data_IF_478266423431
#
_entry.id   IF_478266423431
#
_cell.length_a   1.000
_cell.length_b   1.000
_cell.length_c   1.000
_cell.angle_alpha   90.00
_cell.angle_beta   90.00
_cell.angle_gamma   90.00
#
_symmetry.space_group_name_H-M   'P 1'
#
loop_
_entity.id
_entity.type
_entity.pdbx_description
1 polymer ?
#
# COMPACT_ATOMS: atom_id res chain seq x y z
N UNK A 1 -1.53 -10.27 27.04
CA UNK A 1 -0.12 -10.11 27.02
C UNK A 1 0.30 -10.57 25.21
N UNK A 2 0.29 -9.10 24.31
CA UNK A 2 1.04 -9.83 23.14
C UNK A 2 1.85 -8.47 22.49
N UNK A 3 2.96 -7.84 23.94
CA UNK A 3 3.41 -6.45 23.43
C UNK A 3 4.71 -6.64 22.83
N UNK A 4 5.06 -7.98 23.22
CA UNK A 4 6.63 -8.54 23.12
C UNK A 4 7.01 -8.53 21.50
N UNK A 5 5.94 -9.42 21.03
CA UNK A 5 6.12 -10.26 19.45
C UNK A 5 5.90 -8.52 18.52
N UNK A 6 5.24 -7.52 19.02
CA UNK A 6 5.03 -6.20 18.26
C UNK A 6 6.15 -5.56 18.14
N UNK A 7 7.28 -5.66 19.07
CA UNK A 7 8.60 -4.76 19.40
C UNK A 7 9.48 -4.91 18.76
N UNK A 8 9.38 -6.29 18.13
CA UNK A 8 10.72 -7.22 17.30
C UNK A 8 10.60 -7.10 15.85
N UNK A 9 9.51 -6.59 15.61
CA UNK A 9 9.41 -6.09 13.29
C UNK A 9 10.46 -5.09 13.47
N UNK A 10 11.34 -5.13 13.23
CA UNK A 10 12.22 -4.06 12.83
C UNK A 10 12.20 -3.99 11.22
N UNK A 11 12.61 -2.65 10.52
CA UNK A 11 12.48 -2.40 9.56
C UNK A 11 13.79 -3.49 8.46
N UNK A 12 14.43 -4.04 8.86
CA UNK A 12 14.73 -5.32 7.82
C UNK A 12 13.68 -6.79 7.73
N UNK A 13 13.43 -7.17 8.86
CA UNK A 13 11.77 -8.01 9.26
C UNK A 13 10.75 -7.62 8.01
N UNK A 14 10.50 -6.03 8.41
CA UNK A 14 9.60 -5.94 8.02
C UNK A 14 9.82 -5.15 6.22
N UNK A 15 11.06 -5.25 5.70
CA UNK A 15 11.15 -4.43 4.26
C UNK A 15 11.99 -5.08 3.23
N UNK A 16 12.79 -6.17 4.04
CA UNK A 16 13.65 -7.52 3.49
C UNK A 16 13.07 -7.84 2.32
N UNK A 17 14.04 -8.30 1.56
CA UNK A 17 13.59 -9.51 0.91
C UNK A 17 12.31 -10.89 1.16
N UNK A 18 12.64 -11.28 2.26
CA UNK A 18 11.79 -12.96 3.18
C UNK A 18 10.47 -12.18 3.44
N UNK A 19 10.19 -10.63 3.36
CA UNK A 19 9.06 -10.56 3.66
C UNK A 19 8.29 -10.35 2.78
N UNK A 20 8.45 -10.94 1.03
CA UNK A 20 8.00 -11.14 0.12
C UNK A 20 6.88 -12.46 0.39
N UNK A 21 7.47 -13.36 0.91
CA UNK A 21 6.83 -14.59 1.21
C UNK A 21 6.59 -14.91 2.04
N UNK A 22 6.77 -14.19 3.52
CA UNK A 22 6.74 -14.35 4.91
C UNK A 22 5.22 -13.30 5.35
N UNK A 23 5.24 -12.63 4.66
CA UNK A 23 4.25 -11.08 5.15
C UNK A 23 4.78 -10.24 5.48
N UNK A 24 4.02 -8.91 5.86
CA UNK A 24 4.83 -8.20 6.14
C UNK A 24 3.85 -6.83 6.82
N UNK A 25 4.08 -6.45 8.02
CA UNK A 25 3.53 -5.41 8.31
C UNK A 25 4.53 -4.07 8.88
N UNK A 26 3.96 -2.94 8.43
CA UNK A 26 4.73 -1.67 9.19
C UNK A 26 5.23 -1.54 10.30
N UNK A 27 6.97 -1.61 11.05
CA UNK A 27 7.45 -1.53 11.93
C UNK A 27 6.22 -0.86 12.70
N UNK A 28 6.66 -1.25 14.35
CA UNK A 28 5.85 -0.54 15.65
C UNK A 28 5.87 1.41 15.61
N UNK A 29 6.82 1.73 15.45
CA UNK A 29 6.76 3.32 15.25
C UNK A 29 6.21 3.57 13.67
N UNK A 30 6.29 2.79 12.90
CA UNK A 30 5.45 3.51 11.66
C UNK A 30 3.73 2.99 11.34
N UNK A 31 3.32 2.09 12.11
CA UNK A 31 1.98 1.67 12.79
C UNK A 31 1.61 3.00 13.47
N UNK A 32 2.65 3.56 14.63
CA UNK A 32 2.24 4.45 15.68
C UNK A 32 1.70 6.08 14.46
N UNK A 33 2.76 5.84 14.17
CA UNK A 33 2.61 7.47 13.36
C UNK A 33 1.43 7.50 12.46
N UNK A 34 1.08 5.87 11.79
CA UNK A 34 0.17 6.49 10.49
C UNK A 34 -1.20 6.50 11.61
N UNK A 35 -1.13 6.19 12.94
CA UNK A 35 -2.62 6.35 13.75
C UNK A 35 -2.30 7.69 14.20
N UNK A 36 -1.48 8.39 14.53
CA UNK A 36 -1.65 9.86 15.59
C UNK A 36 -2.52 10.22 15.22
N UNK A 37 -2.85 11.15 16.04
CA UNK A 37 -4.18 12.16 16.31
C UNK A 37 -3.81 13.30 15.50
N UNK A 38 -3.08 13.61 14.93
CA UNK A 38 -2.47 14.95 14.19
C UNK A 38 -2.75 14.75 13.05
N UNK A 39 -3.48 13.43 12.23
CA UNK A 39 -3.96 13.33 10.95
C UNK A 39 -2.65 12.52 10.08
N UNK A 40 -2.24 12.75 8.72
CA UNK A 40 -1.89 12.03 8.01
C UNK A 40 0.09 12.88 8.21
N UNK A 41 0.82 12.08 8.44
CA UNK A 41 2.32 13.00 8.01
C UNK A 41 2.16 14.23 6.99
N UNK A 42 2.47 15.40 7.42
CA UNK A 42 2.99 16.57 6.06
C UNK A 42 3.72 15.49 5.18
N UNK A 43 4.78 15.09 5.33
CA UNK A 43 5.92 14.44 4.30
C UNK A 43 4.66 13.70 3.56
N UNK A 44 3.86 13.45 3.53
CA UNK A 44 3.04 12.62 2.94
C UNK A 44 2.14 13.47 1.77
N UNK A 45 1.81 14.53 2.11
CA UNK A 45 0.86 15.88 1.42
C UNK A 45 1.89 16.35 0.34
N UNK A 46 3.66 15.92 0.99
CA UNK A 46 4.59 16.99 0.12
C UNK A 46 5.51 16.04 -1.16
N UNK A 47 4.97 14.70 -0.75
CA UNK A 47 5.92 13.64 -1.67
C UNK A 47 5.58 13.64 -3.57
N UNK A 48 6.94 14.31 -3.65
CA UNK A 48 6.85 14.25 -5.52
C UNK A 48 7.54 12.54 -6.29
N UNK A 49 7.93 11.88 -5.32
CA UNK A 49 8.94 11.09 -5.88
C UNK A 49 8.32 9.68 -4.71
N UNK A 50 8.77 8.51 -5.29
CA UNK A 50 8.88 7.52 -4.59
C UNK A 50 9.81 7.26 -3.49
N UNK A 51 9.55 6.97 -2.20
CA UNK A 51 10.50 6.94 -1.10
C UNK A 51 10.01 6.39 -0.07
N UNK A 52 10.37 7.49 1.24
CA UNK A 52 10.25 7.07 2.39
C UNK A 52 9.82 8.62 3.28
N UNK A 53 8.54 8.41 3.86
CA UNK A 53 8.13 9.85 4.51
C UNK A 53 8.61 10.04 6.10
N UNK A 54 8.87 8.35 6.35
CA UNK A 54 9.36 8.40 7.87
C UNK A 54 10.32 7.16 7.18
N UNK A 55 11.36 6.81 8.25
CA UNK A 55 12.37 5.71 8.49
C UNK A 55 11.42 4.33 8.07
N UNK A 56 10.28 4.38 8.48
CA UNK A 56 8.92 3.06 8.53
C UNK A 56 8.28 3.14 7.97
N UNK A 57 7.84 4.49 7.03
CA UNK A 57 6.74 4.63 6.03
C UNK A 57 7.43 4.70 4.88
N UNK A 58 7.23 4.01 3.96
CA UNK A 58 7.14 3.73 2.45
C UNK A 58 6.25 4.28 1.57
N UNK A 59 6.87 5.15 0.62
CA UNK A 59 5.70 5.70 -0.29
C UNK A 59 5.83 5.76 -1.74
N UNK A 60 4.82 5.53 -2.26
CA UNK A 60 4.63 5.26 -3.54
C UNK A 60 4.02 6.46 -4.33
N UNK A 61 4.37 7.17 -5.71
CA UNK A 61 3.75 8.09 -6.02
C UNK A 61 3.56 7.77 -7.25
N UNK A 62 2.54 7.90 -7.75
CA UNK A 62 2.30 7.40 -9.02
C UNK A 62 0.78 8.30 -9.76
N UNK A 63 1.15 9.75 -9.87
CA UNK A 63 0.68 10.60 -10.67
C UNK A 63 0.64 11.32 -9.52
N UNK A 64 -0.99 11.73 -9.43
CA UNK A 64 -1.23 12.29 -8.60
C UNK A 64 -1.96 11.39 -7.06
N UNK A 65 -1.59 10.21 -7.22
CA UNK A 65 -1.86 9.51 -6.29
C UNK A 65 -0.21 9.09 -5.46
N UNK A 66 -0.73 9.24 -3.78
CA UNK A 66 -0.07 8.52 -2.81
C UNK A 66 -0.09 7.83 -2.58
N UNK A 67 0.46 6.48 -2.37
CA UNK A 67 0.00 5.26 -2.22
C UNK A 67 1.07 5.20 -0.68
N UNK A 68 0.32 4.83 0.06
CA UNK A 68 1.37 4.24 1.54
C UNK A 68 1.14 2.68 1.45
N UNK A 69 1.95 1.63 1.39
CA UNK A 69 1.96 0.37 1.20
C UNK A 69 1.91 -0.03 2.94
N UNK A 70 0.95 -0.15 3.73
CA UNK A 70 0.93 -0.42 4.68
C UNK A 70 1.01 -1.67 5.48
N UNK A 71 0.25 -3.38 4.65
CA UNK A 71 0.97 -4.59 4.96
C UNK A 71 0.74 -5.53 3.61
N UNK A 72 1.46 -6.39 3.91
CA UNK A 72 1.54 -7.49 2.55
C UNK A 72 1.24 -9.27 3.07
N UNK A 73 0.47 -9.70 2.67
CA UNK A 73 0.14 -11.27 4.00
C UNK A 73 0.80 -12.05 3.89
N UNK A 74 1.52 -11.95 2.46
CA UNK A 74 2.53 -13.73 2.28
C UNK A 74 1.65 -14.57 2.73
N UNK A 75 2.59 -15.99 2.60
CA UNK A 75 2.37 -16.98 3.66
C UNK A 75 1.99 -17.04 4.83
N UNK A 76 2.33 -15.59 5.97
CA UNK A 76 1.62 -15.72 7.12
C UNK A 76 2.84 -16.20 8.04
N UNK A 77 3.45 -17.01 7.49
CA UNK A 77 4.69 -16.78 8.73
C UNK A 77 5.43 -15.83 9.01
N UNK A 78 5.07 -14.67 9.15
CA UNK A 78 6.28 -13.66 9.33
C UNK A 78 4.90 -12.68 10.25
N UNK A 79 3.84 -12.28 9.54
CA UNK A 79 2.88 -11.56 9.95
C UNK A 79 1.41 -12.32 9.71
N UNK A 80 0.76 -12.40 10.74
CA UNK A 80 -0.35 -13.10 10.94
C UNK A 80 -1.50 -12.48 9.76
N UNK A 81 -2.08 -13.16 9.18
CA UNK A 81 -3.61 -12.47 8.54
C UNK A 81 -4.75 -11.65 9.50
N UNK A 82 -4.54 -11.56 10.78
CA UNK A 82 -5.33 -11.25 12.28
C UNK A 82 -4.67 -10.25 12.11
N UNK A 83 -3.34 -10.04 12.44
CA UNK A 83 -2.82 -8.77 12.71
C UNK A 83 -2.97 -7.67 11.84
N UNK A 84 -2.71 -7.60 10.25
CA UNK A 84 -3.14 -7.27 9.52
C UNK A 84 -4.67 -6.55 9.17
N UNK A 85 -5.49 -7.42 9.73
CA UNK A 85 -6.94 -7.32 10.14
C UNK A 85 -7.57 -5.96 10.78
N UNK A 86 -6.21 -6.38 12.30
CA UNK A 86 -6.73 -5.78 13.42
C UNK A 86 -5.87 -4.28 13.02
N UNK A 87 -4.93 -3.92 12.62
CA UNK A 87 -4.09 -2.89 11.81
C UNK A 87 -5.26 -2.20 11.09
N UNK A 88 -5.58 -2.89 10.26
CA UNK A 88 -7.02 -2.12 9.09
C UNK A 88 -8.00 -1.57 9.95
N UNK A 89 -8.63 -2.53 11.05
CA UNK A 89 -9.27 -1.24 11.65
C UNK A 89 -9.08 -0.37 12.84
N UNK A 90 -7.90 -0.46 12.93
CA UNK A 90 -6.97 0.64 13.81
C UNK A 90 -6.92 1.70 13.06
N UNK A 91 -6.40 1.79 11.07
CA UNK A 91 -6.15 2.72 10.78
C UNK A 91 -7.77 3.33 9.92
N UNK A 92 -9.18 2.67 10.06
CA UNK A 92 -10.44 2.80 9.68
C UNK A 92 -10.52 3.79 10.70
N UNK A 93 -9.94 3.02 12.27
CA UNK A 93 -10.50 4.27 13.07
C UNK A 93 -9.51 5.30 13.34
N UNK A 94 -8.82 5.17 12.99
CA UNK A 94 -7.60 6.76 12.43
C UNK A 94 -8.06 7.34 11.80
N UNK A 95 -8.68 7.05 10.54
CA UNK A 95 -9.62 7.59 9.17
C UNK A 95 -10.80 8.84 10.00
N UNK A 96 -11.58 8.15 10.82
CA UNK A 96 -12.73 8.67 11.65
C UNK A 96 -12.22 9.26 12.05
N UNK A 97 -11.07 9.64 13.49
CA UNK A 97 -10.72 10.48 13.84
C UNK A 97 -9.67 12.22 13.44
N UNK A 98 -9.45 11.62 12.11
CA UNK A 98 -9.13 12.50 11.33
C UNK A 98 -10.31 13.33 10.56
N UNK A 99 -10.89 12.73 9.33
CA UNK A 99 -11.75 13.18 8.61
C UNK A 99 -13.05 12.85 9.00
N UNK A 100 -13.67 12.20 9.87
CA UNK A 100 -15.25 11.92 10.40
C UNK A 100 -15.70 10.52 9.34
N UNK A 101 -16.42 10.51 9.31
CA UNK A 101 -17.44 9.30 8.93
C UNK A 101 -16.78 8.65 7.61
N UNK A 102 -16.25 7.61 7.66
CA UNK A 102 -15.82 7.03 6.78
C UNK A 102 -16.62 6.38 5.75
N UNK A 103 -16.83 6.47 3.94
CA UNK A 103 -17.58 5.75 3.35
C UNK A 103 -17.26 4.69 2.77
N UNK A 104 -18.04 3.55 2.28
CA UNK A 104 -17.62 2.52 1.52
C UNK A 104 -17.67 2.96 0.06
N UNK A 105 -16.03 3.09 -1.00
CA UNK A 105 -16.64 3.35 -2.23
C UNK A 105 -16.85 2.12 -3.30
N UNK A 106 -17.88 1.62 -3.85
CA UNK A 106 -18.70 0.61 -4.35
C UNK A 106 -17.57 0.84 -5.07
N UNK A 107 -16.51 0.27 -5.55
CA UNK A 107 -15.24 -0.14 -6.72
C UNK A 107 -16.26 -0.79 -8.08
N UNK A 108 -17.42 -1.17 -7.93
CA UNK A 108 -18.07 -1.94 -9.17
C UNK A 108 -19.23 -1.09 -9.85
N UNK A 109 -19.64 -0.17 -8.97
CA UNK A 109 -20.64 0.78 -9.55
C UNK A 109 -19.82 1.65 -11.07
N UNK A 110 -20.66 1.44 -12.23
CA UNK A 110 -20.20 2.31 -13.02
C UNK A 110 -20.73 4.06 -13.14
N UNK A 111 -19.95 4.66 -12.97
CA UNK A 111 -20.06 6.53 -12.80
C UNK A 111 -19.22 6.52 -14.53
N UNK A 112 -19.35 7.95 -14.83
CA UNK A 112 -19.14 8.90 -16.09
C UNK A 112 -18.07 10.04 -15.19
N UNK A 113 -17.82 10.03 -14.14
CA UNK A 113 -17.06 10.97 -14.01
C UNK A 113 -15.56 10.71 -13.01
N UNK A 114 -14.67 11.34 -12.22
CA UNK A 114 -13.63 10.99 -11.64
C UNK A 114 -13.47 10.02 -11.07
N UNK A 115 -14.68 10.12 -9.71
CA UNK A 115 -14.91 8.61 -9.46
C UNK A 115 -14.92 7.09 -10.11
N UNK A 116 -15.84 7.37 -10.93
CA UNK A 116 -15.64 5.92 -12.35
C UNK A 116 -14.57 5.38 -12.46
N UNK A 117 -13.73 6.95 -12.97
CA UNK A 117 -12.20 6.53 -13.50
C UNK A 117 -11.26 6.08 -12.31
N UNK A 118 -11.71 6.62 -10.75
CA UNK A 118 -10.25 5.91 -9.97
C UNK A 118 -10.78 4.67 -9.30
N UNK A 119 -11.91 4.16 -9.60
CA UNK A 119 -12.64 3.13 -9.49
C UNK A 119 -12.31 1.64 -9.80
N UNK A 120 -12.23 2.04 -11.50
CA UNK A 120 -11.58 1.55 -12.38
C UNK A 120 -10.87 1.05 -12.13
N UNK A 121 -9.23 2.05 -12.45
CA UNK A 121 -8.36 2.17 -11.65
C UNK A 121 -7.91 1.35 -10.65
N UNK A 122 -8.38 1.64 -9.70
CA UNK A 122 -8.83 0.56 -7.87
C UNK A 122 -8.72 -1.00 -8.94
N UNK A 123 -10.19 -1.51 -9.47
CA UNK A 123 -10.37 -2.75 -10.13
C UNK A 123 -9.35 -3.47 -10.92
N UNK A 124 -8.93 -2.99 -11.76
CA UNK A 124 -7.69 -2.89 -12.30
C UNK A 124 -6.15 -3.51 -11.78
N UNK A 125 -6.54 -2.47 -10.26
CA UNK A 125 -5.36 -2.96 -9.95
C UNK A 125 -5.55 -3.95 -8.17
N UNK A 126 -6.55 -4.63 -9.02
CA UNK A 126 -6.83 -5.68 -7.84
C UNK A 126 -7.82 -5.23 -6.51
N UNK A 127 -7.97 -3.99 -5.93
CA UNK A 127 -9.05 -3.79 -5.33
C UNK A 127 -10.17 -4.41 -5.05
N UNK A 128 -10.58 -5.44 -3.97
CA UNK A 128 -11.69 -5.56 -3.40
C UNK A 128 -12.58 -5.00 -2.80
N UNK A 129 -11.87 -4.08 -1.58
CA UNK A 129 -12.73 -3.11 -0.82
C UNK A 129 -11.79 -2.14 -0.20
N UNK A 130 -12.81 -0.29 -0.43
CA UNK A 130 -12.05 0.41 -0.48
C UNK A 130 -12.70 1.54 0.85
N UNK A 131 -12.19 1.66 1.77
CA UNK A 131 -13.14 2.51 2.98
C UNK A 131 -12.39 4.02 2.24
N UNK A 132 -13.31 5.21 2.40
CA UNK A 132 -12.71 6.53 1.72
C UNK A 132 -13.41 7.64 3.00
N UNK A 133 -12.43 8.70 2.91
CA UNK A 133 -12.70 9.67 3.70
C UNK A 133 -12.91 11.06 2.70
N UNK A 134 -12.97 12.30 3.25
CA UNK A 134 -12.91 13.24 2.56
C UNK A 134 -12.24 14.05 3.79
N UNK A 135 -10.72 14.02 3.40
CA UNK A 135 -9.91 14.50 4.51
C UNK A 135 -9.83 16.16 4.43
N UNK A 136 -9.81 16.99 3.13
CA UNK A 136 -9.65 18.16 3.24
C UNK A 136 -10.52 18.37 1.75
N UNK A 137 -10.66 19.71 2.00
CA UNK A 137 -11.62 20.53 0.72
C UNK A 137 -10.42 19.96 -0.99
N UNK A 138 -9.21 19.87 -0.90
CA UNK A 138 -8.87 19.02 -1.94
C UNK A 138 -7.88 17.44 -2.04
N UNK A 139 -7.81 17.03 -0.66
CA UNK A 139 -7.46 15.71 -0.11
C UNK A 139 -8.17 14.86 0.29
N UNK A 140 -8.59 13.60 -0.33
CA UNK A 140 -9.19 11.89 -0.17
C UNK A 140 -8.28 11.24 0.15
N UNK A 141 -8.57 10.12 0.97
CA UNK A 141 -8.18 9.17 1.73
C UNK A 141 -8.58 7.67 1.28
N UNK A 142 -8.06 6.78 0.86
CA UNK A 142 -8.94 5.45 0.76
C UNK A 142 -8.23 4.60 1.29
N UNK A 143 -8.26 3.51 1.88
CA UNK A 143 -7.66 2.71 2.51
C UNK A 143 -8.24 1.55 1.56
N UNK A 144 -7.20 0.79 0.91
CA UNK A 144 -7.33 -0.06 -0.34
C UNK A 144 -6.69 -1.58 0.02
N UNK A 145 -7.67 -2.46 0.27
CA UNK A 145 -7.33 -3.57 -0.13
C UNK A 145 -7.56 -3.88 -1.10
N UNK A 146 -6.37 -5.00 -1.52
CA UNK A 146 -6.24 -5.66 -2.91
C UNK A 146 -5.98 -7.13 -2.90
N UNK A 147 -6.32 -7.71 -3.63
CA UNK A 147 -5.67 -9.03 -3.87
C UNK A 147 -6.71 -9.98 -3.31
N UNK A 148 -6.12 -11.55 -3.29
CA UNK A 148 -7.68 -12.54 -3.05
C UNK A 148 -7.16 -12.94 -1.23
N UNK A 149 -8.30 -13.09 -0.34
CA UNK A 149 -7.80 -14.36 0.63
C UNK A 149 -7.17 -15.35 0.44
N UNK A 150 -7.31 -16.28 -0.14
CA UNK A 150 -7.64 -17.54 -0.30
C UNK A 150 -6.48 -17.38 -1.05
N UNK A 151 -5.68 -16.62 -1.84
CA UNK A 151 -4.37 -16.77 -2.78
C UNK A 151 -2.96 -16.41 -2.04
N UNK A 152 -2.89 -16.01 -0.44
CA UNK A 152 -1.92 -15.11 0.05
C UNK A 152 -1.43 -14.34 -0.60
N UNK A 153 -2.47 -13.44 -1.23
CA UNK A 153 -2.05 -11.83 -2.41
C UNK A 153 -2.84 -10.53 -1.77
N UNK A 154 -3.20 -11.12 -0.54
CA UNK A 154 -3.67 -9.88 -0.05
C UNK A 154 -2.86 -8.45 0.33
N UNK A 155 -3.10 -7.77 0.46
CA UNK A 155 -2.24 -6.44 0.74
C UNK A 155 -3.44 -5.43 1.16
N UNK A 156 -3.01 -4.70 1.94
CA UNK A 156 -3.31 -3.16 2.57
C UNK A 156 -2.60 -1.85 2.41
N UNK A 157 -2.92 -0.77 1.48
CA UNK A 157 -2.46 0.67 1.34
C UNK A 157 -3.48 1.65 1.37
N UNK A 158 -2.69 2.70 2.80
CA UNK A 158 -3.45 3.89 2.15
C UNK A 158 -3.29 4.75 1.16
N UNK A 159 -4.07 5.15 -0.11
CA UNK A 159 -3.84 6.28 -0.74
C UNK A 159 -4.31 7.41 -0.34
N UNK A 160 -3.79 8.63 -0.96
CA UNK A 160 -4.10 10.18 -0.87
C UNK A 160 -4.39 10.22 -1.87
N UNK A 161 -5.19 11.05 -2.23
CA UNK A 161 -5.41 11.15 -3.76
C UNK A 161 -6.33 12.85 -3.66
N UNK A 162 -6.44 13.03 -4.90
CA UNK A 162 -7.79 14.06 -5.04
C UNK A 162 -8.79 13.78 -4.33
N UNK A 163 -9.54 15.18 -3.84
CA UNK A 163 -10.31 14.48 -3.22
C UNK A 163 -12.14 14.32 -3.66
N UNK A 164 -12.04 14.98 -5.18
CA UNK A 164 -13.27 14.61 -6.07
C UNK A 164 -12.94 13.42 -7.15
N UNK A 165 -12.03 11.81 -6.60
CA UNK A 165 -11.63 10.82 -6.46
C UNK A 165 -12.41 10.11 -6.07
N UNK A 166 -12.62 10.63 -4.33
CA UNK A 166 -13.52 10.03 -3.59
C UNK A 166 -14.63 10.53 -3.09
N UNK A 167 -14.83 11.78 -3.40
CA UNK A 167 -16.15 12.79 -2.90
C UNK A 167 -17.07 13.01 -3.91
N UNK A 168 -18.47 12.63 -3.81
CA UNK A 168 -19.54 12.63 -4.75
C UNK A 168 -19.82 14.36 -5.10
N UNK A 169 -19.57 15.27 -4.03
CA UNK A 169 -19.75 16.55 -4.20
C UNK A 169 -19.01 17.39 -4.60
N UNK A 170 -17.75 17.09 -4.70
CA UNK A 170 -16.20 17.52 -5.56
C UNK A 170 -15.85 16.37 -6.64
N UNK A 171 -16.82 15.46 -6.96
CA UNK A 171 -16.67 14.55 -7.99
C UNK A 171 -16.33 15.65 -9.82
N UNK A 172 -15.55 15.23 -10.44
CA UNK A 172 -15.28 16.04 -11.87
C UNK A 172 -15.34 15.19 -12.57
N UNK A 173 -15.22 15.99 -14.05
CA UNK A 173 -15.46 14.86 -15.16
C UNK A 173 -14.87 14.00 -15.76
N UNK A 174 -14.38 12.65 -16.30
CA UNK A 174 -14.12 11.62 -16.53
C UNK A 174 -12.83 11.64 -16.81
N UNK A 175 -11.42 11.03 -16.03
CA UNK A 175 -10.24 11.06 -16.22
C UNK A 175 -9.32 9.57 -17.20
N UNK A 176 -8.14 10.12 -17.31
CA UNK A 176 -7.55 9.12 -18.16
C UNK A 176 -6.11 8.88 -17.25
N UNK A 177 -5.70 7.37 -17.74
CA UNK A 177 -4.20 7.21 -17.22
C UNK A 177 -4.32 7.17 -15.57
N UNK A 178 -5.80 7.34 -14.74
CA UNK A 178 -4.91 6.64 -13.74
C UNK A 178 -4.21 5.76 -13.44
N UNK A 179 -3.03 5.76 -12.20
CA UNK A 179 -2.27 4.32 -12.15
C UNK A 179 -2.37 4.28 -10.47
N UNK A 180 -2.40 3.19 -10.47
CA UNK A 180 -2.76 3.16 -8.90
C UNK A 180 -2.51 1.83 -8.42
N UNK A 181 -1.37 0.96 -9.05
CA UNK A 181 -0.68 -0.41 -9.17
C UNK A 181 0.67 -0.15 -8.19
N UNK A 182 0.60 -1.09 -7.14
CA UNK A 182 1.38 -1.10 -6.56
C UNK A 182 1.89 -2.68 -6.22
N UNK A 183 3.06 -2.97 -5.47
CA UNK A 183 3.76 -4.10 -4.75
C UNK A 183 4.42 -4.04 -3.78
N UNK A 184 4.46 -5.26 -2.94
CA UNK A 184 5.19 -4.64 -1.58
C UNK A 184 7.08 -5.22 -2.61
N UNK A 185 6.92 -5.79 -3.39
CA UNK A 185 8.53 -5.86 -4.04
C UNK A 185 9.04 -4.76 -4.40
N UNK A 186 8.11 -3.39 -4.33
CA UNK A 186 8.77 -1.85 -4.80
C UNK A 186 9.28 -1.75 -3.76
N UNK A 187 8.46 -1.66 -2.54
CA UNK A 187 8.98 -1.50 -1.17
C UNK A 187 10.21 -2.24 -0.59
N UNK A 188 10.53 -2.94 -1.05
CA UNK A 188 11.71 -4.19 -0.75
C UNK A 188 12.84 -3.36 -1.37
N UNK A 189 12.45 -3.03 -2.68
CA UNK A 189 13.48 -2.34 -3.51
C UNK A 189 13.88 -0.70 -3.11
N UNK A 190 12.95 -0.23 -2.70
CA UNK A 190 13.08 0.97 -2.02
C UNK A 190 14.13 0.82 -0.97
N UNK A 191 13.69 -0.37 -0.02
CA UNK A 191 14.61 -0.47 1.14
C UNK A 191 16.22 -0.64 0.65
N UNK A 192 15.83 -1.70 -0.27
CA UNK A 192 17.53 -2.28 -0.10
C UNK A 192 17.99 -0.70 -1.20
N UNK A 193 17.46 0.05 -1.71
CA UNK A 193 17.90 1.45 -2.22
C UNK A 193 18.62 2.36 -0.92
N UNK A 194 17.51 2.51 0.19
CA UNK A 194 18.38 3.10 1.19
C UNK A 194 19.03 2.46 1.65
N UNK A 195 19.36 1.40 2.01
CA UNK A 195 20.70 0.12 2.84
C UNK A 195 21.92 -0.07 1.91
N UNK A 196 21.95 0.70 0.78
CA UNK A 196 22.97 0.14 -0.10
C UNK A 196 22.90 -1.61 -0.42
N UNK A 197 22.36 -2.12 -0.02
CA UNK A 197 22.41 -3.88 -0.10
C UNK A 197 21.47 -3.58 -1.49
N UNK A 198 22.70 -4.38 -2.05
CA UNK A 198 21.84 -5.53 -3.82
C UNK A 198 21.15 -6.00 -3.62
N UNK A 199 19.78 -5.65 -4.58
CA UNK A 199 18.99 -6.44 -4.33
C UNK A 199 19.09 -8.15 -5.38
N UNK A 200 19.58 -9.37 -4.28
CA UNK A 200 20.16 -10.19 -5.84
C UNK A 200 18.86 -10.64 -6.80
N UNK A 201 19.66 -10.03 -8.07
CA UNK A 201 18.71 -10.10 -9.60
C UNK A 201 18.73 -11.66 -9.07
N UNK A 202 17.35 -12.39 -9.87
CA UNK A 202 16.93 -13.57 -9.89
C UNK A 202 17.51 -13.49 -11.28
N UNK A 203 18.50 -14.69 -11.30
CA UNK A 203 19.04 -15.14 -12.55
C UNK A 203 18.34 -15.30 -13.42
N UNK A 204 17.90 -15.01 -14.15
CA UNK A 204 17.27 -15.27 -15.59
C UNK A 204 17.72 -16.58 -16.01
N UNK A 205 17.09 -17.77 -16.30
CA UNK A 205 17.58 -19.07 -16.94
C UNK A 205 17.99 -19.09 -18.10
N UNK A 206 18.87 -18.66 -18.45
CA UNK A 206 19.64 -19.13 -20.09
C UNK A 206 20.38 -19.96 -19.30
N UNK A 207 19.48 -21.25 -20.11
CA UNK A 207 19.81 -22.49 -20.49
C UNK A 207 20.60 -22.09 -21.20
N UNK A 208 22.06 -22.49 -21.44
CA UNK A 208 22.92 -22.30 -22.32
C UNK A 208 23.34 -23.91 -22.73
N UNK A 209 22.20 -24.12 -23.97
CA UNK A 209 22.28 -25.30 -24.64
C UNK A 209 23.07 -25.14 -25.95
N UNK A 210 24.58 -26.04 -26.05
CA UNK A 210 25.34 -26.39 -27.09
C UNK A 210 26.84 -26.14 -26.07
N UNK A 211 27.92 -26.63 -26.71
CA UNK A 211 28.20 -27.43 -27.48
C UNK A 211 29.43 -28.47 -26.88
N UNK A 212 29.13 -29.29 -26.96
CA UNK A 212 30.58 -30.35 -26.79
C UNK A 212 30.39 -31.57 -28.05
N UNK A 213 31.35 -31.57 -28.59
CA UNK A 213 31.84 -32.12 -30.03
C UNK A 213 33.04 -33.20 -29.30
N UNK A 214 32.99 -34.22 -29.57
CA UNK A 214 34.37 -35.40 -30.22
C UNK A 214 34.43 -35.99 -29.00
N UNK A 215 34.48 -37.08 -28.94
CA UNK A 215 35.26 -38.65 -28.21
C UNK A 215 34.62 -39.61 -29.10
#
# INVERSE_FOLDING_TARGET
MRFDMDLERDAPAAFGPASLTAGSLLPFEGRTLMQGPEGLPSAVLDAEQDGWVSPNNPILVRGLAKILPLAWWGDGSGVKPEEIAAFASQMQAAGMQWAGNWRVLDITERRDDSIGSYSGALRAAGATLVDCWTYSQTIGVALVWAGAADDATRSLALHVVPVGWVSERLAKKPLKGIDVRWSWAEVVTLFAGMTGTALPVAADSLADVGEEELG
#
